data_IF_600354019575
#
_entry.id   IF_600354019575
#
_cell.length_a   1.000
_cell.length_b   1.000
_cell.length_c   1.000
_cell.angle_alpha   90.00
_cell.angle_beta   90.00
_cell.angle_gamma   90.00
#
_symmetry.space_group_name_H-M   'P 1'
#
loop_
_entity.id
_entity.type
_entity.pdbx_description
1 polymer ?
#
# COMPACT_ATOMS: atom_id res chain seq x y z
N UNK A 1 17.32 1.71 55.63
CA UNK A 1 17.64 2.16 54.05
C UNK A 1 17.10 1.31 52.77
N UNK A 2 15.91 1.46 52.84
CA UNK A 2 14.81 0.43 52.07
C UNK A 2 13.75 1.43 50.83
N UNK A 3 13.64 3.02 51.53
CA UNK A 3 12.98 2.90 50.26
C UNK A 3 13.29 3.63 48.91
N UNK A 4 14.70 3.77 48.62
CA UNK A 4 14.83 4.18 47.76
C UNK A 4 15.16 3.10 46.20
N UNK A 5 15.11 2.00 46.56
CA UNK A 5 15.02 1.05 45.64
C UNK A 5 13.42 0.54 44.92
N UNK A 6 12.79 0.60 45.66
CA UNK A 6 11.38 0.76 45.34
C UNK A 6 10.94 2.08 44.28
N UNK A 7 11.40 3.33 44.84
CA UNK A 7 10.91 4.46 43.74
C UNK A 7 11.73 4.23 42.37
N UNK A 8 13.03 4.03 42.37
CA UNK A 8 13.73 3.64 41.03
C UNK A 8 13.03 2.72 40.27
N UNK A 9 12.44 2.02 40.69
CA UNK A 9 11.80 0.52 39.71
C UNK A 9 10.99 1.32 39.23
N UNK A 10 10.00 1.91 39.96
CA UNK A 10 8.39 2.29 39.35
C UNK A 10 9.03 3.10 38.70
N UNK A 11 10.08 4.30 38.80
CA UNK A 11 10.01 5.25 37.91
C UNK A 11 10.44 4.38 36.30
N UNK A 12 11.41 3.74 36.57
CA UNK A 12 12.04 2.86 34.83
C UNK A 12 10.48 1.89 34.59
N UNK A 13 9.55 1.35 35.35
CA UNK A 13 8.50 0.86 34.82
C UNK A 13 7.76 1.48 34.07
N UNK A 14 7.46 3.59 34.57
CA UNK A 14 6.38 3.84 34.06
C UNK A 14 7.29 4.73 32.51
N UNK A 15 8.31 4.94 32.65
CA UNK A 15 9.07 5.57 31.65
C UNK A 15 8.76 4.49 30.42
N UNK A 16 9.03 2.74 30.61
CA UNK A 16 9.24 2.02 29.27
C UNK A 16 7.72 2.20 29.17
N UNK A 17 6.79 2.23 30.03
CA UNK A 17 5.16 1.86 29.50
C UNK A 17 5.01 3.08 28.22
N UNK A 18 5.75 4.70 29.18
CA UNK A 18 5.81 5.67 28.33
C UNK A 18 6.03 5.64 26.43
N UNK A 19 7.45 4.81 26.65
CA UNK A 19 8.22 4.77 25.75
C UNK A 19 7.46 3.67 24.53
N UNK A 20 6.95 2.94 25.29
CA UNK A 20 6.00 1.73 24.54
C UNK A 20 4.68 2.61 23.90
N UNK A 21 4.05 3.25 24.35
CA UNK A 21 2.58 3.96 24.05
C UNK A 21 3.37 5.34 22.61
N UNK A 22 4.57 5.69 22.98
CA UNK A 22 4.83 6.91 21.98
C UNK A 22 5.65 6.05 21.17
N UNK A 23 6.28 4.48 21.23
CA UNK A 23 6.38 3.91 20.04
C UNK A 23 5.06 3.41 19.13
N UNK A 24 4.19 3.14 19.80
CA UNK A 24 2.96 2.65 18.96
C UNK A 24 2.11 3.21 18.45
N UNK A 25 1.91 4.96 19.43
CA UNK A 25 1.73 5.86 18.50
C UNK A 25 2.51 6.53 16.97
N UNK A 26 3.57 6.32 17.19
CA UNK A 26 4.39 6.60 16.03
C UNK A 26 4.39 5.21 14.88
N UNK A 27 4.36 4.23 15.10
CA UNK A 27 3.67 3.21 14.29
C UNK A 27 2.28 3.57 13.62
N UNK A 28 1.55 3.84 13.99
CA UNK A 28 0.31 4.03 13.60
C UNK A 28 -0.20 5.47 12.91
N UNK A 29 0.80 6.24 12.95
CA UNK A 29 1.58 7.54 12.16
C UNK A 29 1.75 7.36 10.49
N UNK A 30 3.11 6.62 11.03
CA UNK A 30 3.89 6.06 9.80
C UNK A 30 2.95 5.38 8.78
N UNK A 31 1.90 4.51 9.29
CA UNK A 31 0.97 3.68 8.66
C UNK A 31 0.08 4.61 8.15
N UNK A 32 -0.61 5.37 8.71
CA UNK A 32 -1.39 6.39 7.81
C UNK A 32 -1.56 7.17 7.41
N UNK A 33 0.25 7.97 7.28
CA UNK A 33 1.15 8.54 6.03
C UNK A 33 1.06 7.47 4.82
N UNK A 34 1.38 5.94 5.27
CA UNK A 34 1.50 5.09 3.45
C UNK A 34 0.46 5.07 3.29
N UNK A 35 -1.21 5.21 4.19
CA UNK A 35 -2.49 4.57 3.46
C UNK A 35 -2.49 6.64 2.73
N UNK A 36 -2.04 7.21 3.33
CA UNK A 36 -2.47 8.34 2.66
C UNK A 36 -2.12 8.73 0.81
N UNK A 37 -0.83 8.25 1.04
CA UNK A 37 0.39 7.90 -0.26
C UNK A 37 0.07 7.00 -1.30
N UNK A 38 -0.94 5.92 -0.58
CA UNK A 38 -1.45 4.70 -1.77
C UNK A 38 -2.35 5.12 -2.19
N UNK A 39 -3.83 6.14 -1.18
CA UNK A 39 -4.96 6.34 -1.94
C UNK A 39 -4.70 6.61 -3.08
N UNK A 40 -5.74 6.49 -4.36
CA UNK A 40 -6.31 6.69 -5.25
C UNK A 40 -6.12 5.84 -6.74
N UNK A 41 -5.95 5.58 -7.56
CA UNK A 41 -5.85 4.50 -8.46
C UNK A 41 -4.36 4.24 -8.92
N UNK A 42 -4.91 2.91 -9.40
CA UNK A 42 -2.81 2.37 -9.58
C UNK A 42 -3.69 0.73 -10.92
N UNK A 43 -2.27 1.41 -11.67
CA UNK A 43 -2.28 0.36 -12.44
C UNK A 43 -0.82 -0.20 -12.84
N UNK A 44 -0.81 -1.56 -13.44
CA UNK A 44 0.23 -2.25 -14.23
C UNK A 44 0.47 -2.12 -15.71
N UNK A 45 1.33 -2.98 -16.07
CA UNK A 45 1.79 -3.08 -17.24
C UNK A 45 0.58 -3.63 -18.49
N UNK A 46 -0.15 -4.19 -18.11
CA UNK A 46 -0.90 -4.84 -18.83
C UNK A 46 -2.39 -4.63 -18.29
N UNK A 47 -2.56 -3.41 -18.05
CA UNK A 47 -3.89 -2.75 -17.90
C UNK A 47 -4.89 -2.92 -16.57
N UNK A 48 -3.88 -3.75 -15.88
CA UNK A 48 -5.07 -4.13 -14.47
C UNK A 48 -5.16 -3.01 -13.62
N UNK A 49 -6.70 -2.86 -13.07
CA UNK A 49 -6.54 -1.50 -12.66
C UNK A 49 -7.05 -1.79 -11.03
N UNK A 50 -6.67 -0.91 -10.07
CA UNK A 50 -6.96 -1.26 -8.72
C UNK A 50 -7.12 0.17 -8.36
N UNK A 51 -8.19 0.06 -7.18
CA UNK A 51 -8.16 1.68 -5.93
C UNK A 51 -8.32 1.08 -4.64
N UNK A 52 -6.64 2.36 -3.99
CA UNK A 52 -6.73 1.74 -2.26
C UNK A 52 -7.21 3.21 -2.15
N UNK A 53 -8.27 2.74 -1.24
CA UNK A 53 -9.19 3.53 -0.31
C UNK A 53 -9.33 3.19 1.27
N UNK A 54 -8.41 4.00 2.32
CA UNK A 54 -7.96 3.99 3.08
C UNK A 54 -7.33 2.63 3.44
N UNK A 55 -7.69 1.50 3.99
CA UNK A 55 -7.02 0.33 4.24
C UNK A 55 -7.59 -0.81 3.34
N UNK A 56 -8.59 -0.33 2.20
CA UNK A 56 -8.91 -1.58 1.59
C UNK A 56 -8.26 -0.97 -0.25
N UNK A 57 -7.96 -2.22 -0.78
CA UNK A 57 -7.75 -2.10 -2.28
C UNK A 57 -8.77 -2.85 -3.00
N UNK A 58 -9.37 -2.34 -3.73
CA UNK A 58 -10.79 -2.89 -4.77
C UNK A 58 -10.57 -2.78 -6.14
N UNK A 59 -10.25 -4.10 -6.72
CA UNK A 59 -9.63 -4.33 -7.99
C UNK A 59 -11.34 -3.70 -9.48
N UNK A 60 -10.36 -3.12 -10.50
CA UNK A 60 -11.58 -2.30 -10.52
C UNK A 60 -12.85 -3.25 -11.88
N UNK A 61 -11.76 -4.70 -11.90
CA UNK A 61 -11.60 -5.19 -13.26
C UNK A 61 -13.30 -6.31 -12.97
N UNK A 62 -13.58 -6.49 -11.77
CA UNK A 62 -14.25 -7.46 -11.07
C UNK A 62 -14.66 -7.30 -9.58
N UNK A 63 -14.16 -5.94 -9.35
CA UNK A 63 -15.01 -5.56 -7.62
C UNK A 63 -14.15 -6.23 -7.06
N UNK A 64 -13.41 -7.40 -7.01
CA UNK A 64 -13.15 -8.34 -5.72
C UNK A 64 -12.21 -7.05 -4.71
N UNK A 65 -12.15 -6.82 -3.49
CA UNK A 65 -11.80 -6.16 -2.63
C UNK A 65 -11.09 -6.67 -1.69
N UNK A 66 -10.21 -6.54 -0.86
CA UNK A 66 -9.76 -6.72 0.43
C UNK A 66 -9.14 -5.83 1.03
N UNK A 67 -8.63 -6.07 2.71
CA UNK A 67 -8.27 -5.38 3.52
C UNK A 67 -6.63 -5.51 3.10
N UNK A 68 -6.35 -4.33 3.15
CA UNK A 68 -4.67 -4.02 3.29
C UNK A 68 -3.71 -3.67 4.36
N UNK A 69 -3.08 -4.37 4.86
CA UNK A 69 -1.99 -4.13 6.05
C UNK A 69 -0.82 -3.84 5.33
N UNK A 70 -0.36 -2.85 6.00
CA UNK A 70 0.93 -2.11 5.56
C UNK A 70 1.96 -2.43 7.60
N UNK A 71 2.87 -2.37 6.96
CA UNK A 71 3.87 -3.02 8.07
C UNK A 71 4.79 -2.00 7.18
N UNK A 72 5.82 -1.04 8.48
CA UNK A 72 6.68 0.11 7.75
C UNK A 72 7.95 -0.72 8.33
N UNK A 73 9.44 -0.06 7.93
CA UNK A 73 10.32 -0.84 7.69
C UNK A 73 11.38 0.85 7.59
N UNK A 74 11.52 1.31 8.78
CA UNK A 74 12.18 2.53 8.13
C UNK A 74 11.72 3.49 7.13
N UNK A 75 12.13 4.18 6.18
CA UNK A 75 12.08 4.73 5.03
C UNK A 75 10.44 3.72 4.10
N UNK A 76 11.18 2.24 4.21
CA UNK A 76 10.24 1.55 3.14
C UNK A 76 9.42 1.07 3.94
N UNK A 77 7.86 1.08 3.02
CA UNK A 77 6.55 0.43 3.55
C UNK A 77 6.73 -1.05 2.74
N UNK A 78 6.01 -2.22 3.12
CA UNK A 78 5.39 -3.38 2.73
C UNK A 78 4.24 -3.49 3.08
N UNK A 79 3.17 -3.71 1.72
CA UNK A 79 1.86 -3.65 1.43
C UNK A 79 1.50 -4.80 1.11
N UNK A 80 0.33 -5.76 2.16
CA UNK A 80 0.07 -7.35 2.31
C UNK A 80 -1.46 -6.78 1.81
N UNK A 81 -2.23 -7.76 0.82
CA UNK A 81 -3.16 -8.12 0.92
C UNK A 81 -3.55 -9.41 0.28
N UNK A 82 -4.91 -10.02 0.68
CA UNK A 82 -5.50 -11.52 0.74
C UNK A 82 -6.83 -11.10 -0.78
N UNK A 83 -6.28 -11.69 -2.31
CA UNK A 83 -6.83 -11.78 -2.96
C UNK A 83 -7.61 -12.57 -3.94
N UNK A 84 -8.32 -13.28 -4.19
CA UNK A 84 -8.62 -14.37 -4.98
C UNK A 84 -7.99 -15.59 -4.09
N UNK A 85 -8.14 -15.51 -2.98
CA UNK A 85 -7.83 -16.61 -2.05
C UNK A 85 -6.27 -16.49 -1.29
N UNK A 86 -5.42 -15.55 -2.56
CA UNK A 86 -4.05 -15.84 -2.56
C UNK A 86 -3.58 -14.74 -1.83
N UNK A 87 -2.50 -14.60 -1.07
CA UNK A 87 -1.63 -13.63 -0.71
C UNK A 87 -0.72 -12.81 -1.31
N UNK A 88 -0.71 -11.52 -1.35
CA UNK A 88 0.03 -10.94 -2.11
C UNK A 88 0.81 -9.94 -1.67
N UNK A 89 2.17 -9.74 -1.88
CA UNK A 89 2.83 -8.92 -0.86
C UNK A 89 3.60 -7.87 -2.05
N UNK A 90 3.80 -6.68 -1.84
CA UNK A 90 4.54 -5.47 -2.38
C UNK A 90 5.39 -4.44 -1.59
N UNK A 91 6.59 -4.06 -2.09
CA UNK A 91 7.22 -3.21 -1.17
C UNK A 91 7.03 -2.05 -2.29
N UNK A 92 6.50 -0.90 -1.35
CA UNK A 92 6.42 0.98 -1.62
C UNK A 92 7.07 1.34 -1.50
N UNK A 93 7.78 2.15 -2.74
CA UNK A 93 9.04 2.42 -2.62
C UNK A 93 8.98 3.75 -3.80
N UNK A 94 9.04 5.02 -3.53
CA UNK A 94 9.35 5.79 -4.84
C UNK A 94 7.44 6.23 -5.31
N UNK A 95 6.81 5.81 -4.61
CA UNK A 95 5.42 6.13 -5.54
C UNK A 95 4.88 5.08 -6.37
N UNK A 96 5.51 3.83 -6.20
CA UNK A 96 5.61 2.43 -7.36
C UNK A 96 5.24 1.34 -5.91
N UNK A 97 4.19 0.20 -6.40
CA UNK A 97 4.23 -0.90 -5.77
C UNK A 97 4.93 -2.00 -6.62
N UNK A 98 5.64 -2.60 -6.10
CA UNK A 98 6.49 -3.70 -6.21
C UNK A 98 6.30 -4.78 -5.91
N UNK A 99 5.21 -6.04 -6.50
CA UNK A 99 5.09 -7.01 -6.04
C UNK A 99 5.47 -8.18 -5.67
N UNK A 100 5.71 -9.31 -5.13
CA UNK A 100 6.02 -10.19 -5.02
C UNK A 100 6.29 -11.13 -6.45
N UNK A 101 4.99 -11.20 -7.13
CA UNK A 101 5.01 -11.50 -8.60
C UNK A 101 5.78 -10.61 -9.37
N UNK A 102 6.55 -9.52 -9.26
CA UNK A 102 7.43 -9.27 -10.24
C UNK A 102 6.73 -8.06 -11.07
N UNK A 103 5.34 -7.89 -10.63
CA UNK A 103 4.80 -7.09 -11.45
C UNK A 103 4.87 -5.42 -10.73
N UNK A 104 5.27 -4.70 -11.46
CA UNK A 104 5.33 -3.10 -11.12
C UNK A 104 3.67 -2.29 -11.15
N UNK A 105 3.27 -1.48 -10.12
CA UNK A 105 2.08 -0.47 -10.23
C UNK A 105 2.45 0.99 -10.40
N UNK A 106 1.88 1.09 -10.87
CA UNK A 106 1.93 3.10 -11.21
C UNK A 106 0.77 3.72 -10.53
N UNK A 107 1.04 4.80 -9.48
CA UNK A 107 0.01 5.73 -9.59
C UNK A 107 -0.83 6.27 -10.41
N UNK A 108 -1.75 6.19 -11.17
CA UNK A 108 -2.82 6.95 -12.42
C UNK A 108 -2.32 8.83 -12.18
N UNK A 109 -1.75 9.11 -11.35
CA UNK A 109 -1.64 10.35 -10.94
C UNK A 109 -0.22 11.13 -11.58
N UNK A 110 0.64 10.14 -11.74
CA UNK A 110 1.89 10.17 -11.98
C UNK A 110 2.28 9.62 -13.42
N UNK A 111 1.24 9.50 -14.32
CA UNK A 111 1.30 8.89 -15.84
C UNK A 111 1.29 9.74 -16.67
N UNK A 112 0.87 10.92 -16.10
CA UNK A 112 1.03 12.54 -16.89
C UNK A 112 1.86 13.51 -16.86
N UNK A 113 3.02 13.00 -15.93
CA UNK A 113 3.84 14.31 -15.74
C UNK A 113 5.41 13.76 -16.99
N UNK A 114 5.39 12.91 -17.61
CA UNK A 114 6.43 12.93 -18.83
C UNK A 114 6.24 12.60 -20.10
N UNK A 115 5.46 12.59 -20.97
CA UNK A 115 4.82 12.69 -21.75
C UNK A 115 4.41 13.53 -22.60
N UNK A 116 5.44 14.70 -22.43
CA UNK A 116 5.48 15.44 -23.57
C UNK A 116 5.02 15.14 -25.07
N UNK A 117 3.81 14.50 -25.63
CA UNK A 117 3.46 14.45 -26.98
C UNK A 117 1.75 14.38 -26.58
N UNK A 118 1.74 14.80 -27.69
CA UNK A 118 0.06 15.11 -28.13
C UNK A 118 -0.33 14.32 -29.66
N UNK A 119 -0.88 13.01 -29.04
CA UNK A 119 -1.41 12.14 -29.60
C UNK A 119 -1.29 11.11 -30.48
N UNK A 120 -2.04 10.15 -31.45
CA UNK A 120 -3.67 10.46 -31.26
C UNK A 120 -4.41 9.21 -30.92
N UNK A 121 -5.81 9.55 -31.07
CA UNK A 121 -6.96 9.19 -31.26
C UNK A 121 -7.22 7.84 -30.91
N UNK A 122 -8.50 7.60 -30.48
CA UNK A 122 -9.71 6.03 -30.40
C UNK A 122 -8.93 5.05 -31.23
N UNK A 123 -8.46 3.79 -30.26
CA UNK A 123 -8.75 2.25 -31.04
C UNK A 123 -10.16 2.17 -30.39
N UNK A 124 -10.69 1.93 -32.21
CA UNK A 124 -11.92 1.23 -32.58
C UNK A 124 -11.32 -0.55 -32.29
N UNK A 125 -11.94 -1.32 -30.93
CA UNK A 125 -11.62 -2.01 -30.57
C UNK A 125 -12.48 -3.01 -31.56
N UNK A 126 -12.11 -4.10 -32.42
CA UNK A 126 -12.25 -5.20 -33.25
C UNK A 126 -12.63 -6.57 -32.29
N UNK A 127 -13.78 -6.73 -32.02
CA UNK A 127 -14.62 -7.94 -31.39
C UNK A 127 -13.84 -8.83 -32.63
N UNK A 128 -12.77 -9.89 -32.02
CA UNK A 128 -12.51 -10.99 -32.68
C UNK A 128 -13.81 -12.35 -31.86
N UNK A 129 -14.52 -11.91 -32.95
CA UNK A 129 -15.66 -13.13 -32.90
C UNK A 129 -15.22 -14.27 -33.32
N UNK A 130 -14.75 -15.18 -32.71
CA UNK A 130 -15.23 -16.58 -33.08
C UNK A 130 -15.68 -16.99 -34.17
N UNK A 131 -15.40 -17.75 -35.07
CA UNK A 131 -16.05 -18.30 -36.71
C UNK A 131 -15.65 -20.04 -36.74
N UNK A 132 -15.64 -20.44 -35.84
CA UNK A 132 -15.30 -22.35 -36.26
C UNK A 132 -16.46 -22.52 -36.68
N UNK A 133 -16.49 -22.80 -38.25
CA UNK A 133 -17.42 -23.94 -38.61
C UNK A 133 -16.77 -23.92 -40.45
#
# INVERSE_FOLDING_TARGET
>A
RLGAKVSDRVVRWTKVCSSLLDLDAACRRSEARTFAQLAGEWHDAYGALARFRGDVLEMIEDGEASAVQVQQNGQEARVSVLLYSDFWQANFQDGQLWWSSGEVWTHSSRSDARSGNPGPSKRRWYCRGDGRA
#
